data_IF_839489243946
#
_entry.id   IF_839489243946
#
_cell.length_a   1.000
_cell.length_b   1.000
_cell.length_c   1.000
_cell.angle_alpha   90.00
_cell.angle_beta   90.00
_cell.angle_gamma   90.00
#
_symmetry.space_group_name_H-M   'P 1'
#
loop_
_entity.id
_entity.type
_entity.pdbx_description
1 polymer ?
#
# COMPACT_ATOMS: atom_id res chain seq x y z
N UNK A 1 -107.29 10.51 39.86
CA UNK A 1 -106.25 11.09 41.08
C UNK A 1 -104.85 10.67 40.77
N UNK A 2 -104.57 11.94 39.91
CA UNK A 2 -102.62 12.15 40.17
C UNK A 2 -102.31 12.54 40.87
N UNK A 3 -101.18 11.95 41.35
CA UNK A 3 -100.41 11.78 42.66
C UNK A 3 -99.15 12.70 42.22
N UNK A 4 -98.94 13.87 42.32
CA UNK A 4 -97.68 14.33 42.27
C UNK A 4 -97.17 14.72 44.09
N UNK A 5 -95.64 14.44 43.49
CA UNK A 5 -95.10 13.88 44.48
C UNK A 5 -93.21 14.49 44.09
N UNK A 6 -92.78 15.86 45.02
CA UNK A 6 -91.92 16.24 44.48
C UNK A 6 -90.33 15.72 43.98
N UNK A 7 -89.73 16.27 42.86
CA UNK A 7 -88.50 16.23 42.64
C UNK A 7 -87.51 17.06 43.41
N UNK A 8 -87.52 16.11 45.11
CA UNK A 8 -86.65 16.41 46.24
C UNK A 8 -85.88 15.49 46.85
N UNK A 9 -85.35 14.84 46.81
CA UNK A 9 -84.53 13.63 47.92
C UNK A 9 -83.99 12.35 47.53
N UNK A 10 -83.11 12.76 46.31
CA UNK A 10 -82.52 11.24 45.74
C UNK A 10 -80.98 11.22 46.09
N UNK A 11 -80.21 12.35 47.29
CA UNK A 11 -78.90 12.13 47.47
C UNK A 11 -79.27 11.59 49.03
N UNK A 12 -80.18 10.93 49.39
CA UNK A 12 -79.99 10.59 50.81
C UNK A 12 -80.09 9.11 51.27
N UNK A 13 -79.93 8.18 50.05
CA UNK A 13 -79.26 6.61 50.27
C UNK A 13 -80.56 5.75 51.08
N UNK A 14 -81.85 5.80 51.16
CA UNK A 14 -82.31 5.11 51.54
C UNK A 14 -84.00 4.64 50.89
N UNK A 15 -84.11 3.59 50.76
CA UNK A 15 -85.13 3.04 49.89
C UNK A 15 -86.15 1.78 50.82
N UNK A 16 -87.71 2.00 50.94
CA UNK A 16 -88.41 1.24 51.37
C UNK A 16 -88.18 -0.06 50.98
N UNK A 17 -88.34 -1.02 51.32
CA UNK A 17 -88.57 -2.23 51.04
C UNK A 17 -90.21 -2.56 49.74
N UNK A 18 -91.06 -1.73 50.23
CA UNK A 18 -92.61 -1.38 49.04
C UNK A 18 -92.52 -1.54 47.90
N UNK A 19 -90.99 -1.22 46.81
CA UNK A 19 -91.29 -0.39 45.84
C UNK A 19 -90.34 -1.35 44.78
N UNK A 20 -89.75 -2.33 45.11
CA UNK A 20 -88.76 -3.05 44.22
C UNK A 20 -90.20 -4.23 42.80
N UNK A 21 -90.12 -3.87 41.70
CA UNK A 21 -91.14 -4.91 40.76
C UNK A 21 -90.52 -5.66 41.43
N UNK A 22 -91.39 -7.04 41.34
CA UNK A 22 -90.90 -8.62 41.89
C UNK A 22 -90.20 -9.10 40.35
N UNK A 23 -89.08 -9.14 40.87
CA UNK A 23 -88.08 -10.17 40.15
C UNK A 23 -88.52 -11.12 40.63
N UNK A 24 -88.69 -12.64 40.07
CA UNK A 24 -89.10 -13.67 39.92
C UNK A 24 -87.87 -14.48 40.59
N UNK A 25 -87.57 -14.80 41.82
CA UNK A 25 -86.50 -15.84 42.34
C UNK A 25 -86.26 -17.18 41.44
N UNK A 26 -85.60 -17.10 40.11
CA UNK A 26 -85.61 -17.76 39.42
C UNK A 26 -83.86 -18.08 40.23
N UNK A 27 -83.73 -19.56 40.51
CA UNK A 27 -82.24 -20.07 41.00
C UNK A 27 -81.32 -19.32 40.39
N UNK A 28 -80.29 -19.00 40.65
CA UNK A 28 -78.88 -18.26 40.20
C UNK A 28 -78.54 -19.50 38.82
N UNK A 29 -79.02 -18.96 38.00
CA UNK A 29 -78.29 -19.59 36.42
C UNK A 29 -76.74 -19.41 36.19
N UNK A 30 -75.54 -20.44 35.90
CA UNK A 30 -74.36 -20.15 35.80
C UNK A 30 -74.29 -18.89 34.81
N UNK A 31 -73.44 -18.01 35.39
CA UNK A 31 -72.88 -16.81 34.61
C UNK A 31 -72.04 -16.87 33.59
N UNK A 32 -72.31 -16.17 32.54
CA UNK A 32 -71.33 -16.13 30.74
C UNK A 32 -71.15 -15.01 31.20
N UNK A 33 -69.51 -15.00 31.14
CA UNK A 33 -68.58 -13.74 31.48
C UNK A 33 -67.74 -13.20 29.97
N UNK A 34 -67.64 -12.22 30.10
CA UNK A 34 -66.98 -11.38 28.76
C UNK A 34 -65.40 -10.98 29.65
N UNK A 35 -64.40 -11.32 28.57
CA UNK A 35 -62.90 -11.52 29.36
C UNK A 35 -62.63 -10.02 28.59
N UNK A 36 -61.46 -9.74 28.71
CA UNK A 36 -60.54 -8.96 28.31
C UNK A 36 -59.32 -10.21 27.45
N UNK A 37 -58.57 -9.80 26.26
CA UNK A 37 -57.48 -10.33 25.82
C UNK A 37 -56.86 -11.07 26.41
N UNK A 38 -56.01 -12.04 26.81
CA UNK A 38 -55.23 -12.81 27.90
C UNK A 38 -53.84 -12.10 27.41
N UNK A 39 -53.10 -11.79 28.34
CA UNK A 39 -51.62 -11.39 28.22
C UNK A 39 -50.87 -11.86 28.29
N UNK A 40 -49.58 -11.64 27.90
CA UNK A 40 -48.46 -12.68 27.37
C UNK A 40 -47.91 -13.33 28.76
N UNK A 41 -47.54 -14.68 28.05
CA UNK A 41 -47.07 -15.45 28.65
C UNK A 41 -45.66 -15.17 30.08
N UNK A 42 -46.24 -14.99 31.16
CA UNK A 42 -44.87 -14.73 32.22
C UNK A 42 -44.03 -15.85 32.67
N UNK A 43 -42.89 -15.54 33.08
CA UNK A 43 -41.93 -16.46 33.64
C UNK A 43 -42.38 -17.87 34.67
N UNK A 44 -43.46 -17.47 35.39
CA UNK A 44 -44.14 -18.37 35.83
C UNK A 44 -45.20 -19.28 35.61
N UNK A 45 -45.02 -19.28 34.07
CA UNK A 45 -45.60 -20.12 32.87
C UNK A 45 -47.40 -19.88 32.99
N UNK A 46 -47.65 -18.60 33.15
CA UNK A 46 -49.10 -18.52 33.81
C UNK A 46 -49.21 -16.81 32.72
N UNK A 47 -50.66 -16.65 32.03
CA UNK A 47 -51.10 -15.55 31.25
C UNK A 47 -52.20 -15.44 32.14
N UNK A 48 -52.88 -13.84 32.41
CA UNK A 48 -54.00 -13.93 32.95
C UNK A 48 -54.92 -12.58 32.18
N UNK A 49 -56.36 -12.53 32.39
CA UNK A 49 -56.97 -11.78 32.14
C UNK A 49 -57.93 -11.07 32.93
N UNK A 50 -58.48 -10.67 32.41
CA UNK A 50 -59.63 -9.66 33.14
C UNK A 50 -61.13 -10.01 32.97
N UNK A 51 -62.11 -10.22 34.03
CA UNK A 51 -63.19 -10.09 33.48
C UNK A 51 -63.72 -8.71 33.17
N UNK A 52 -64.57 -8.75 32.25
CA UNK A 52 -64.96 -7.79 31.78
C UNK A 52 -66.48 -6.93 32.29
N UNK A 53 -67.54 -8.20 31.62
CA UNK A 53 -68.65 -7.99 32.01
C UNK A 53 -69.34 -9.38 32.52
N UNK A 54 -70.28 -9.91 33.60
CA UNK A 54 -71.32 -11.35 34.10
C UNK A 54 -72.83 -10.60 33.71
N UNK A 55 -73.06 -12.04 32.96
CA UNK A 55 -74.94 -12.02 32.86
C UNK A 55 -75.42 -13.32 33.15
N UNK A 56 -76.81 -13.20 33.73
CA UNK A 56 -77.12 -12.56 34.29
C UNK A 56 -77.32 -11.59 35.37
N UNK A 57 -77.61 -10.50 36.18
CA UNK A 57 -77.35 -10.33 37.61
C UNK A 57 -77.71 -10.98 38.37
N UNK A 58 -77.11 -11.22 39.42
CA UNK A 58 -77.18 -12.21 40.23
C UNK A 58 -76.58 -13.21 40.42
N UNK A 59 -76.02 -14.12 39.04
CA UNK A 59 -75.21 -15.43 38.80
C UNK A 59 -74.52 -15.75 39.40
N UNK A 60 -74.00 -16.82 40.01
CA UNK A 60 -73.04 -17.63 40.56
C UNK A 60 -72.45 -18.68 39.39
N UNK A 61 -71.03 -18.38 39.55
CA UNK A 61 -69.40 -19.09 38.97
C UNK A 61 -68.48 -18.37 39.77
N UNK A 62 -67.51 -19.17 38.87
CA UNK A 62 -66.08 -19.09 39.04
C UNK A 62 -65.58 -18.40 37.66
N UNK A 63 -65.08 -17.49 37.76
CA UNK A 63 -64.46 -17.06 36.24
C UNK A 63 -63.00 -17.17 35.85
N UNK A 64 -62.79 -17.89 35.05
CA UNK A 64 -61.48 -18.54 34.80
C UNK A 64 -60.59 -17.31 34.29
N UNK A 65 -59.53 -17.03 35.24
CA UNK A 65 -58.34 -15.78 34.85
C UNK A 65 -57.27 -16.27 35.00
N UNK A 66 -57.01 -17.75 34.59
CA UNK A 66 -55.86 -17.82 34.75
C UNK A 66 -55.50 -19.20 33.58
N UNK A 67 -54.72 -19.35 33.00
CA UNK A 67 -54.23 -20.41 32.34
C UNK A 67 -52.95 -20.79 32.55
N UNK A 68 -52.49 -22.34 32.25
CA UNK A 68 -51.24 -22.50 32.07
C UNK A 68 -50.31 -22.10 30.40
N UNK A 69 -48.96 -21.61 30.33
CA UNK A 69 -48.64 -21.35 28.84
C UNK A 69 -46.87 -22.24 28.85
N UNK A 70 -46.72 -22.09 27.66
CA UNK A 70 -45.08 -22.06 27.81
C UNK A 70 -44.43 -21.10 27.78
N UNK A 71 -43.57 -20.43 28.78
CA UNK A 71 -43.09 -19.10 28.40
C UNK A 71 -41.72 -19.34 27.72
N UNK A 72 -41.62 -18.88 26.90
CA UNK A 72 -40.41 -18.30 25.89
C UNK A 72 -39.71 -16.95 26.24
N UNK A 73 -38.44 -17.27 26.94
CA UNK A 73 -37.84 -16.49 27.59
C UNK A 73 -37.62 -15.27 26.25
N UNK A 74 -36.87 -13.99 26.27
CA UNK A 74 -36.63 -13.26 25.07
C UNK A 74 -35.01 -13.78 25.03
N UNK A 75 -34.99 -14.17 23.62
CA UNK A 75 -33.31 -14.30 23.62
C UNK A 75 -32.70 -13.39 23.52
N UNK A 76 -31.97 -12.80 24.56
CA UNK A 76 -31.18 -11.79 24.88
C UNK A 76 -29.32 -11.69 23.80
N UNK A 77 -29.31 -10.68 22.98
CA UNK A 77 -28.51 -10.33 22.54
C UNK A 77 -26.57 -10.71 22.93
N UNK A 78 -25.71 -11.11 22.77
CA UNK A 78 -24.54 -10.86 23.20
C UNK A 78 -23.68 -9.69 23.04
N UNK A 79 -23.24 -8.72 24.09
CA UNK A 79 -21.65 -8.27 23.78
C UNK A 79 -21.02 -8.63 23.84
N UNK A 80 -19.65 -8.78 23.21
CA UNK A 80 -18.31 -9.29 22.99
C UNK A 80 -17.41 -8.24 23.59
N UNK A 81 -16.25 -9.03 24.01
CA UNK A 81 -15.20 -7.95 24.14
C UNK A 81 -14.41 -9.24 23.09
N UNK A 82 -13.06 -8.51 22.67
CA UNK A 82 -12.07 -9.00 21.43
C UNK A 82 -10.80 -8.56 21.97
N UNK A 83 -10.11 -9.39 21.71
CA UNK A 83 -8.38 -9.08 21.77
C UNK A 83 -8.23 -8.19 20.56
N UNK A 84 -6.71 -7.55 20.28
CA UNK A 84 -6.29 -7.28 18.97
C UNK A 84 -6.46 -7.61 17.66
N UNK A 85 -6.56 -7.17 16.57
CA UNK A 85 -6.42 -8.15 15.68
C UNK A 85 -4.83 -8.45 15.62
N UNK A 86 -4.90 -9.54 15.08
CA UNK A 86 -3.62 -9.89 14.49
C UNK A 86 -3.00 -9.06 13.02
N UNK A 87 -1.94 -9.65 12.64
CA UNK A 87 -1.27 -9.43 11.34
C UNK A 87 -2.68 -9.74 10.47
N UNK A 88 -2.00 -9.19 9.31
CA UNK A 88 -2.99 -9.33 8.01
C UNK A 88 -1.94 -10.54 7.39
N UNK A 89 -3.13 -11.84 7.15
CA UNK A 89 -1.81 -12.80 6.53
C UNK A 89 -2.07 -13.08 5.53
N UNK A 90 -1.78 -14.14 4.18
CA UNK A 90 -1.37 -14.16 2.62
C UNK A 90 -2.40 -14.53 2.08
N UNK A 91 -3.58 -14.97 2.76
CA UNK A 91 -5.10 -14.98 2.05
C UNK A 91 -5.59 -13.89 2.53
N UNK A 92 -5.36 -13.08 3.08
CA UNK A 92 -5.64 -11.30 2.64
C UNK A 92 -6.72 -11.34 4.40
N UNK A 93 -6.46 -11.81 5.35
CA UNK A 93 -7.43 -12.21 6.47
C UNK A 93 -6.43 -11.84 7.98
N UNK A 94 -7.36 -11.37 8.37
CA UNK A 94 -6.87 -11.04 9.99
C UNK A 94 -8.04 -11.35 10.84
N UNK A 95 -7.29 -12.21 11.88
CA UNK A 95 -8.24 -12.75 13.20
C UNK A 95 -8.15 -12.19 14.30
N UNK A 96 -9.20 -12.60 15.21
CA UNK A 96 -8.81 -12.18 16.23
C UNK A 96 -9.81 -13.18 17.68
N UNK A 97 -9.51 -13.04 18.76
CA UNK A 97 -10.15 -13.55 19.75
C UNK A 97 -11.27 -13.38 20.45
N UNK A 98 -12.60 -13.97 20.61
CA UNK A 98 -13.38 -13.38 21.97
C UNK A 98 -12.63 -13.54 22.99
N UNK A 99 -13.03 -12.37 24.01
CA UNK A 99 -12.60 -12.62 25.55
C UNK A 99 -13.47 -13.12 26.70
N UNK A 100 -14.64 -12.23 26.56
CA UNK A 100 -15.39 -12.05 26.70
C UNK A 100 -17.11 -12.10 26.34
N UNK A 101 -18.12 -12.51 26.93
CA UNK A 101 -19.19 -12.22 26.36
C UNK A 101 -20.42 -12.19 27.74
N UNK A 102 -21.28 -11.36 27.12
CA UNK A 102 -21.89 -10.64 28.34
C UNK A 102 -23.91 -9.94 27.73
N UNK A 103 -24.87 -10.60 28.67
CA UNK A 103 -24.76 -11.66 29.64
C UNK A 103 -24.48 -13.06 29.76
N UNK A 104 -24.95 -13.50 30.66
CA UNK A 104 -24.22 -15.06 30.53
C UNK A 104 -26.21 -15.29 30.39
N UNK A 105 -26.01 -16.51 29.17
CA UNK A 105 -26.66 -17.11 28.29
C UNK A 105 -27.46 -16.39 27.04
N UNK A 106 -26.84 -15.09 26.56
CA UNK A 106 -26.94 -14.85 25.55
C UNK A 106 -26.85 -15.22 24.41
N UNK A 107 -27.51 -15.14 23.48
CA UNK A 107 -27.43 -15.95 22.15
C UNK A 107 -27.20 -15.13 20.63
N UNK A 108 -25.74 -15.03 20.25
CA UNK A 108 -25.48 -14.43 18.72
C UNK A 108 -23.66 -15.41 18.64
N UNK A 109 -23.11 -14.23 17.07
CA UNK A 109 -22.27 -15.07 16.24
C UNK A 109 -21.34 -13.99 16.74
N UNK A 110 -20.03 -14.27 17.36
CA UNK A 110 -18.86 -13.29 17.05
C UNK A 110 -17.86 -13.20 15.88
N UNK A 111 -17.74 -11.70 15.70
CA UNK A 111 -17.07 -11.95 14.58
C UNK A 111 -15.63 -11.91 14.85
N UNK A 112 -15.23 -12.82 14.54
CA UNK A 112 -13.46 -13.42 14.76
C UNK A 112 -12.29 -12.94 13.34
N UNK A 113 -12.93 -12.95 12.10
CA UNK A 113 -12.41 -12.22 10.73
C UNK A 113 -13.14 -11.45 10.11
N UNK A 114 -12.14 -10.98 9.71
CA UNK A 114 -11.94 -9.56 8.30
C UNK A 114 -11.06 -9.79 7.06
N UNK A 115 -11.41 -9.19 6.04
CA UNK A 115 -10.70 -9.13 5.61
C UNK A 115 -9.91 -7.71 5.21
N UNK A 116 -8.30 -7.80 4.87
CA UNK A 116 -7.20 -6.97 4.92
C UNK A 116 -6.65 -6.61 3.28
N UNK A 117 -5.90 -6.31 2.81
CA UNK A 117 -5.09 -6.07 1.99
C UNK A 117 -3.60 -6.38 3.31
N UNK A 118 -3.11 -7.78 2.43
CA UNK A 118 -1.83 -8.35 2.71
C UNK A 118 -0.58 -7.36 1.95
N UNK A 119 0.29 -7.18 2.62
CA UNK A 119 1.63 -6.64 1.98
C UNK A 119 2.81 -7.81 2.26
N UNK A 120 3.31 -8.44 1.27
CA UNK A 120 4.37 -9.30 1.22
C UNK A 120 5.26 -8.43 2.51
N UNK A 121 6.26 -8.99 3.38
CA UNK A 121 7.14 -8.58 3.63
C UNK A 121 8.62 -8.50 2.19
N UNK A 122 9.30 -7.13 1.98
CA UNK A 122 9.60 -6.58 1.00
C UNK A 122 10.93 -7.11 1.35
N UNK A 123 11.85 -8.38 0.98
CA UNK A 123 13.60 -8.76 1.35
C UNK A 123 14.42 -7.64 0.74
N UNK A 124 14.60 -6.99 1.31
CA UNK A 124 16.11 -5.92 0.57
C UNK A 124 17.15 -6.83 0.25
N UNK A 125 17.73 -6.35 -1.07
CA UNK A 125 18.82 -7.53 -1.27
C UNK A 125 20.34 -6.54 -0.88
N UNK A 126 21.05 -7.83 -0.39
CA UNK A 126 22.19 -7.55 0.14
C UNK A 126 23.69 -7.88 -0.26
N UNK A 127 22.99 -8.89 -1.13
CA UNK A 127 24.38 -9.53 -1.71
C UNK A 127 24.02 -8.93 -3.54
N UNK A 128 25.09 -8.60 -4.76
CA UNK A 128 25.20 -8.84 -5.30
C UNK A 128 26.30 -9.62 -6.31
N UNK A 129 26.27 -10.09 -7.57
CA UNK A 129 27.57 -10.37 -7.74
C UNK A 129 27.60 -9.56 -9.23
N UNK A 130 28.58 -8.99 -9.82
CA UNK A 130 28.92 -8.54 -10.83
C UNK A 130 29.66 -8.42 -12.11
N UNK A 131 29.36 -8.22 -13.27
CA UNK A 131 30.02 -8.25 -14.36
C UNK A 131 31.69 -7.47 -13.80
N UNK A 132 32.76 -8.22 -14.86
CA UNK A 132 33.89 -6.93 -14.76
C UNK A 132 33.56 -5.56 -14.93
N UNK A 133 34.65 -4.90 -14.76
CA UNK A 133 34.88 -3.61 -14.60
C UNK A 133 35.01 -3.12 -16.30
N UNK A 134 34.00 -2.08 -16.74
CA UNK A 134 34.49 -1.92 -18.12
C UNK A 134 36.08 -0.73 -18.15
N UNK A 135 36.66 -0.12 -19.53
CA UNK A 135 37.33 0.24 -19.63
C UNK A 135 37.53 1.55 -18.59
N UNK A 136 38.29 2.47 -18.08
CA UNK A 136 38.12 3.82 -17.42
C UNK A 136 37.94 4.78 -19.02
N UNK A 137 36.76 5.45 -18.41
CA UNK A 137 36.94 6.73 -19.41
C UNK A 137 37.40 7.76 -19.24
N UNK A 138 37.44 8.50 -20.22
CA UNK A 138 38.21 9.72 -19.78
C UNK A 138 37.78 10.93 -18.36
N UNK A 139 36.61 10.46 -18.03
CA UNK A 139 36.02 11.24 -16.73
C UNK A 139 36.74 10.61 -15.33
N UNK A 140 37.71 9.64 -15.49
CA UNK A 140 38.70 8.82 -14.78
C UNK A 140 37.14 7.94 -13.58
N UNK A 141 36.59 7.42 -14.44
CA UNK A 141 35.24 7.16 -13.97
C UNK A 141 35.46 5.21 -14.80
N UNK A 142 35.04 4.33 -14.39
CA UNK A 142 34.83 2.92 -15.11
C UNK A 142 33.00 2.48 -14.53
N UNK A 143 32.90 1.36 -15.41
CA UNK A 143 31.29 0.82 -14.84
C UNK A 143 31.62 0.10 -14.80
N UNK A 144 30.61 -0.75 -14.11
CA UNK A 144 30.23 -2.54 -14.66
C UNK A 144 28.36 -2.33 -13.96
N UNK A 145 28.06 -3.69 -14.32
CA UNK A 145 26.49 -4.00 -13.98
C UNK A 145 26.39 -4.87 -13.15
N UNK A 146 25.33 -4.98 -12.57
CA UNK A 146 24.67 -6.44 -11.72
C UNK A 146 24.60 -7.77 -12.21
N UNK A 147 24.91 -8.84 -12.14
CA UNK A 147 24.14 -9.89 -12.96
C UNK A 147 23.57 -10.52 -12.17
N UNK A 148 23.59 -10.53 -10.52
CA UNK A 148 22.71 -11.34 -10.13
C UNK A 148 22.72 -10.93 -8.47
N UNK A 149 21.43 -10.56 -7.68
CA UNK A 149 21.24 -10.54 -6.27
C UNK A 149 20.57 -11.54 -5.29
N UNK A 150 21.06 -11.71 -4.18
CA UNK A 150 20.63 -12.20 -3.33
C UNK A 150 19.89 -11.50 -1.85
N UNK A 151 19.04 -11.61 -1.07
CA UNK A 151 17.98 -13.49 -1.72
C UNK A 151 17.14 -13.50 -2.42
N UNK A 152 17.18 -14.78 -3.35
CA UNK A 152 15.91 -14.84 -4.93
C UNK A 152 15.11 -13.93 -4.06
N UNK A 153 14.63 -13.20 -4.81
CA UNK A 153 13.17 -12.12 -4.72
C UNK A 153 13.36 -11.12 -4.22
N UNK A 154 14.36 -10.45 -3.62
CA UNK A 154 14.99 -9.68 -2.93
C UNK A 154 14.32 -8.53 -3.76
N UNK A 155 14.20 -7.40 -3.44
CA UNK A 155 14.35 -5.85 -4.48
C UNK A 155 14.70 -4.72 -3.00
N UNK A 156 15.29 -3.62 -3.99
CA UNK A 156 16.27 -2.56 -3.73
C UNK A 156 17.21 -3.24 -3.41
N UNK A 157 17.82 -2.15 -2.49
CA UNK A 157 19.68 -2.07 -2.16
C UNK A 157 20.99 -1.51 -2.48
N UNK A 158 21.79 -1.27 -2.53
CA UNK A 158 22.85 -0.30 -2.72
C UNK A 158 24.10 -0.96 -3.55
N UNK A 159 24.02 -1.39 -5.15
CA UNK A 159 24.97 -1.89 -5.22
C UNK A 159 26.05 -0.95 -6.27
N UNK A 160 27.39 -1.06 -5.93
CA UNK A 160 28.51 -0.36 -6.42
C UNK A 160 28.46 -0.53 -7.99
N UNK A 161 28.34 0.56 -8.98
CA UNK A 161 28.31 0.47 -10.21
C UNK A 161 29.16 1.11 -11.00
N UNK A 162 29.79 2.17 -9.68
CA UNK A 162 30.82 2.97 -10.36
C UNK A 162 31.90 3.39 -9.83
N UNK A 163 33.13 3.07 -10.01
CA UNK A 163 34.38 3.78 -9.07
C UNK A 163 35.51 4.83 -9.96
N UNK A 164 35.97 5.04 -9.10
CA UNK A 164 37.34 6.04 -9.80
C UNK A 164 38.48 5.37 -10.53
N UNK A 165 39.18 5.41 -11.54
CA UNK A 165 40.09 4.66 -12.37
C UNK A 165 41.03 5.95 -12.63
N UNK A 166 42.15 5.54 -12.86
CA UNK A 166 43.22 6.02 -14.22
C UNK A 166 43.14 6.11 -15.29
N UNK A 167 42.73 7.32 -15.95
CA UNK A 167 42.33 7.15 -17.55
C UNK A 167 43.92 7.68 -17.97
N UNK A 168 44.44 6.89 -18.90
CA UNK A 168 45.03 6.24 -19.84
C UNK A 168 44.63 7.06 -21.29
N UNK A 169 44.73 8.44 -21.99
CA UNK A 169 44.38 8.32 -23.21
C UNK A 169 45.18 7.26 -24.10
N UNK A 170 44.35 7.09 -25.11
CA UNK A 170 45.03 6.50 -26.32
C UNK A 170 45.99 7.22 -26.91
N UNK A 171 47.55 6.58 -26.98
CA UNK A 171 48.40 7.59 -28.11
C UNK A 171 47.81 7.76 -29.20
N UNK A 172 47.71 8.86 -29.48
CA UNK A 172 47.10 9.90 -30.68
C UNK A 172 48.60 9.05 -32.07
N UNK A 173 48.11 9.02 -33.38
CA UNK A 173 49.07 8.37 -34.31
C UNK A 173 48.61 10.14 -35.42
N UNK A 174 49.46 9.75 -36.02
CA UNK A 174 50.24 11.25 -36.89
C UNK A 174 48.42 11.32 -37.91
N UNK A 175 47.68 10.24 -38.13
CA UNK A 175 46.88 10.10 -38.96
C UNK A 175 45.76 10.70 -38.66
N UNK A 176 45.57 10.63 -36.57
CA UNK A 176 44.40 11.16 -36.40
C UNK A 176 43.42 12.45 -36.99
N UNK A 177 44.68 13.28 -36.80
CA UNK A 177 44.65 14.90 -37.09
C UNK A 177 44.62 15.11 -38.69
N UNK A 178 45.98 14.49 -39.51
CA UNK A 178 46.17 15.43 -40.70
C UNK A 178 46.62 13.92 -41.39
N UNK A 179 46.75 13.85 -42.32
CA UNK A 179 47.36 13.31 -43.89
C UNK A 179 48.69 12.64 -43.10
N UNK A 180 49.20 11.59 -43.18
CA UNK A 180 50.30 11.16 -43.25
C UNK A 180 51.17 10.59 -44.29
N UNK A 181 52.24 11.66 -44.64
CA UNK A 181 52.86 12.69 -44.30
C UNK A 181 52.11 13.80 -44.68
N UNK A 182 51.91 14.69 -43.71
CA UNK A 182 50.94 16.06 -44.12
C UNK A 182 51.96 16.69 -45.84
N UNK A 183 51.25 17.58 -46.05
CA UNK A 183 51.44 18.35 -47.22
C UNK A 183 52.44 19.10 -47.01
N UNK A 184 52.75 19.83 -45.74
CA UNK A 184 53.98 20.97 -45.59
C UNK A 184 55.49 20.31 -45.87
N UNK A 185 56.02 21.32 -46.04
CA UNK A 185 57.28 20.85 -46.28
C UNK A 185 57.68 19.75 -47.62
N UNK A 186 56.85 19.49 -48.14
CA UNK A 186 56.99 18.81 -49.29
C UNK A 186 57.76 16.85 -48.87
N UNK A 187 57.09 16.52 -48.24
CA UNK A 187 57.26 15.49 -47.19
C UNK A 187 57.47 14.01 -48.44
N UNK A 188 56.42 14.37 -49.44
CA UNK A 188 56.55 12.90 -50.61
C UNK A 188 58.16 13.02 -51.25
N UNK A 189 59.37 13.80 -51.21
CA UNK A 189 60.11 14.34 -51.46
C UNK A 189 61.15 12.97 -50.79
N UNK A 190 61.18 13.46 -49.19
CA UNK A 190 62.25 12.85 -48.32
C UNK A 190 61.47 11.49 -48.09
N UNK A 191 60.45 10.69 -47.80
CA UNK A 191 59.57 9.78 -47.62
C UNK A 191 60.65 8.66 -48.05
N UNK A 192 60.94 8.69 -49.22
CA UNK A 192 61.86 7.41 -50.03
C UNK A 192 62.85 7.37 -49.14
N UNK A 193 64.08 8.18 -48.51
CA UNK A 193 65.14 8.27 -48.29
C UNK A 193 65.28 8.37 -46.72
N UNK A 194 64.24 8.86 -45.93
CA UNK A 194 64.28 9.57 -44.82
C UNK A 194 63.32 8.84 -43.76
N UNK A 195 62.73 8.55 -43.06
CA UNK A 195 61.96 8.25 -41.70
C UNK A 195 61.55 9.87 -41.29
N UNK A 196 60.29 9.19 -40.39
CA UNK A 196 59.94 10.51 -40.09
C UNK A 196 60.78 10.46 -38.60
N UNK A 197 61.56 9.48 -37.99
CA UNK A 197 61.88 10.29 -36.95
C UNK A 197 63.24 10.85 -37.64
N UNK A 198 63.79 10.53 -38.39
CA UNK A 198 64.90 11.49 -39.46
C UNK A 198 64.82 12.94 -39.20
N UNK A 199 63.74 13.35 -39.25
CA UNK A 199 62.87 14.73 -39.33
C UNK A 199 62.45 14.99 -37.95
N UNK A 200 61.89 14.22 -37.46
CA UNK A 200 61.13 14.86 -35.87
C UNK A 200 61.90 14.36 -34.46
N UNK A 201 62.41 13.27 -34.78
CA UNK A 201 63.27 12.38 -33.68
C UNK A 201 62.61 11.68 -33.46
N UNK A 202 62.99 10.79 -31.71
CA UNK A 202 62.37 9.55 -31.22
C UNK A 202 61.06 9.82 -31.10
N UNK A 203 59.78 8.53 -31.43
CA UNK A 203 58.58 9.04 -31.00
C UNK A 203 58.00 9.45 -32.40
N UNK A 204 58.11 9.62 -33.51
CA UNK A 204 57.32 9.83 -34.40
C UNK A 204 57.86 8.79 -35.92
N UNK A 205 56.78 8.13 -36.51
CA UNK A 205 56.82 7.21 -37.63
C UNK A 205 55.79 7.28 -38.05
N UNK A 206 54.82 6.40 -39.36
CA UNK A 206 54.00 6.60 -40.11
C UNK A 206 52.72 6.67 -39.03
N UNK A 207 52.89 6.12 -37.95
CA UNK A 207 51.83 5.07 -36.57
C UNK A 207 51.89 5.64 -35.85
N UNK A 208 52.87 6.31 -34.93
CA UNK A 208 53.46 7.04 -33.97
C UNK A 208 53.21 8.66 -34.55
N UNK A 209 52.76 9.04 -33.15
CA UNK A 209 53.43 10.26 -32.56
C UNK A 209 53.91 10.80 -31.34
N UNK A 210 54.51 11.76 -30.68
CA UNK A 210 55.19 12.05 -29.89
C UNK A 210 53.94 13.11 -29.16
N UNK A 211 53.12 12.51 -28.40
CA UNK A 211 52.10 13.68 -28.11
C UNK A 211 52.62 14.73 -27.03
N UNK A 212 53.57 15.03 -26.34
CA UNK A 212 54.08 16.03 -25.77
C UNK A 212 54.71 17.03 -26.76
N UNK A 213 54.95 16.53 -27.58
CA UNK A 213 55.33 17.82 -28.55
C UNK A 213 54.78 18.05 -29.52
N UNK A 214 54.35 17.28 -30.58
CA UNK A 214 53.37 17.62 -31.51
C UNK A 214 52.30 18.08 -31.20
N UNK A 215 51.39 17.92 -30.23
CA UNK A 215 50.41 18.81 -30.20
C UNK A 215 50.65 20.00 -29.38
N UNK A 216 51.92 20.26 -28.93
CA UNK A 216 51.85 22.02 -28.87
C UNK A 216 51.87 23.04 -29.55
N UNK A 217 51.18 23.33 -31.14
CA UNK A 217 51.33 23.92 -31.88
C UNK A 217 52.62 24.68 -32.70
N UNK A 218 53.64 23.81 -32.27
CA UNK A 218 55.01 24.13 -32.54
C UNK A 218 55.57 22.56 -34.03
N UNK A 219 55.84 22.95 -34.87
CA UNK A 219 56.99 22.52 -35.90
C UNK A 219 58.01 21.80 -35.56
N UNK A 220 57.83 20.40 -34.70
CA UNK A 220 58.86 19.69 -33.88
C UNK A 220 59.47 19.13 -34.98
N UNK A 221 61.01 19.90 -36.01
CA UNK A 221 61.93 18.95 -36.00
C UNK A 221 62.91 18.93 -35.44
N UNK A 222 64.03 18.49 -35.34
CA UNK A 222 65.40 18.22 -34.79
C UNK A 222 65.80 19.44 -35.10
N UNK A 223 66.28 19.88 -33.87
CA UNK A 223 66.89 21.40 -33.69
C UNK A 223 68.53 21.49 -34.90
N UNK A 224 68.76 20.12 -35.00
CA UNK A 224 69.93 19.56 -35.83
C UNK A 224 69.83 20.45 -37.80
N UNK A 225 68.39 20.44 -37.74
CA UNK A 225 68.19 20.67 -39.15
C UNK A 225 68.37 22.39 -39.18
N UNK A 226 68.23 22.81 -38.14
CA UNK A 226 68.02 24.41 -37.90
C UNK A 226 67.04 25.57 -39.02
N UNK A 227 65.70 24.64 -38.90
CA UNK A 227 64.44 24.85 -39.70
C UNK A 227 64.18 26.75 -39.63
N UNK A 228 64.18 27.41 -40.61
CA UNK A 228 63.51 28.46 -40.03
C UNK A 228 61.91 28.67 -40.64
N UNK A 229 60.80 28.70 -39.67
CA UNK A 229 59.43 28.86 -40.11
C UNK A 229 59.17 30.06 -41.19
N UNK A 230 59.76 30.93 -40.71
CA UNK A 230 59.29 32.41 -41.88
C UNK A 230 59.75 32.42 -43.10
N UNK A 231 60.89 31.82 -43.04
CA UNK A 231 62.03 31.63 -44.70
C UNK A 231 61.38 30.29 -45.40
N UNK A 232 60.79 29.34 -44.69
CA UNK A 232 60.94 27.96 -44.79
C UNK A 232 62.18 27.35 -45.33
N UNK A 233 63.07 27.82 -44.90
CA UNK A 233 64.38 26.87 -45.08
C UNK A 233 65.27 25.56 -43.92
N UNK A 234 65.52 24.98 -44.46
CA UNK A 234 66.47 24.21 -43.52
C UNK A 234 68.31 24.62 -43.09
N UNK A 235 68.53 25.14 -42.44
CA UNK A 235 69.66 25.86 -42.27
C UNK A 235 71.08 24.98 -42.43
N UNK A 236 71.05 23.46 -41.49
CA UNK A 236 71.75 22.84 -41.27
C UNK A 236 72.59 22.12 -42.59
N UNK A 237 73.55 21.38 -42.38
CA UNK A 237 74.47 22.36 -43.84
C UNK A 237 74.45 20.68 -44.86
N UNK A 238 73.77 21.20 -45.67
CA UNK A 238 74.42 19.78 -47.01
C UNK A 238 72.67 19.67 -47.33
N UNK A 239 71.53 19.85 -47.22
CA UNK A 239 70.35 18.74 -47.37
C UNK A 239 70.29 20.13 -48.31
N UNK A 240 69.75 21.08 -48.28
CA UNK A 240 69.52 21.90 -49.28
C UNK A 240 69.63 23.52 -49.58
N UNK A 241 70.67 23.37 -48.93
CA UNK A 241 71.41 25.06 -49.28
C UNK A 241 70.30 26.32 -48.72
N UNK A 242 70.38 27.28 -49.90
CA UNK A 242 69.34 28.42 -49.79
C UNK A 242 68.11 27.82 -50.30
N UNK A 243 67.35 27.15 -50.81
CA UNK A 243 65.93 26.48 -51.40
C UNK A 243 64.97 26.68 -49.98
N UNK A 244 64.04 26.99 -50.27
CA UNK A 244 62.89 27.58 -49.19
C UNK A 244 61.65 26.34 -49.62
N UNK A 245 60.54 26.31 -49.24
CA UNK A 245 59.41 25.15 -49.30
C UNK A 245 58.32 25.93 -48.27
#
# INVERSE_FOLDING_TARGET
>A
MIFKASVSNIDGGTFYPGNLPGGSSGTPGACTYTYSAWGACQSNGTQTRTMLTSSPAGCTGTPDLSRTCTYTPPTQACTYTYSAWGACQSDGTQTRTMLTSSPAGCTGTPYLSRTCTYVPPVTTCNSFTYSAWGACQSNNTQTRTVQTSSPAGCTGGTPVLSQACTYTPPTPACGSCHAIPPSSGRHSRHTSFATCSTCHGSGYSSTAVNSATHNNGTRDIVSSLNYNASTRTCGAPGCHGSRTW
#
